data_IF_536123588953
#
_entry.id   IF_536123588953
#
_cell.length_a   1.000
_cell.length_b   1.000
_cell.length_c   1.000
_cell.angle_alpha   90.00
_cell.angle_beta   90.00
_cell.angle_gamma   90.00
#
_symmetry.space_group_name_H-M   'P 1'
#
loop_
_entity.id
_entity.type
_entity.pdbx_description
1 polymer ?
#
# COMPACT_ATOMS: atom_id res chain seq x y z
N UNK A 1 3.66 7.36 43.75
CA UNK A 1 4.47 5.90 43.01
C UNK A 1 4.27 6.31 41.30
N UNK A 2 4.73 7.41 40.99
CA UNK A 2 4.36 7.82 39.18
C UNK A 2 4.71 6.31 38.55
N UNK A 3 3.66 5.68 37.60
CA UNK A 3 4.10 4.76 37.23
C UNK A 3 5.07 5.48 35.30
N UNK A 4 6.20 4.86 35.93
CA UNK A 4 6.78 4.98 34.66
C UNK A 4 6.08 4.58 33.37
N UNK A 5 5.50 5.63 32.66
CA UNK A 5 4.90 4.96 31.32
C UNK A 5 6.18 4.39 30.29
N UNK A 6 6.13 3.35 30.35
CA UNK A 6 7.21 2.53 29.52
C UNK A 6 6.49 3.53 27.75
N UNK A 7 7.86 3.80 27.65
CA UNK A 7 8.06 4.76 26.22
C UNK A 7 7.41 3.49 25.25
N UNK A 8 6.24 3.52 24.63
CA UNK A 8 6.00 2.86 23.71
C UNK A 8 6.84 2.95 22.35
N UNK A 9 6.91 2.16 21.45
CA UNK A 9 7.46 2.60 20.44
C UNK A 9 6.63 4.04 19.17
N UNK A 10 5.79 3.73 19.90
CA UNK A 10 4.31 4.63 19.29
C UNK A 10 4.97 6.30 19.27
N UNK A 11 5.49 6.69 20.85
CA UNK A 11 6.00 7.80 20.95
C UNK A 11 7.24 8.47 20.18
N UNK A 12 7.61 7.86 19.42
CA UNK A 12 9.17 8.48 18.30
C UNK A 12 8.08 9.06 17.42
N UNK A 13 8.01 10.46 17.71
CA UNK A 13 7.88 11.53 16.63
C UNK A 13 8.41 11.72 15.25
N UNK A 14 7.13 11.69 14.52
CA UNK A 14 7.40 11.57 12.93
C UNK A 14 8.18 12.85 13.07
N UNK A 15 8.91 12.37 11.60
CA UNK A 15 9.99 13.52 11.22
C UNK A 15 9.21 14.65 10.80
N UNK A 16 10.29 15.86 11.10
CA UNK A 16 9.89 17.32 10.76
C UNK A 16 8.66 17.65 11.05
N UNK A 17 7.91 17.19 12.66
CA UNK A 17 7.01 18.04 12.94
C UNK A 17 5.69 17.47 12.67
N UNK A 18 5.74 16.68 11.72
CA UNK A 18 4.23 16.22 11.60
C UNK A 18 3.87 15.60 12.72
N UNK A 19 1.91 16.08 13.16
CA UNK A 19 1.65 15.21 14.66
C UNK A 19 0.73 14.36 14.10
N UNK A 20 1.30 12.85 14.22
CA UNK A 20 0.40 11.75 13.96
C UNK A 20 0.02 11.17 15.38
N UNK A 21 -1.21 10.95 15.22
CA UNK A 21 -2.07 10.35 16.59
C UNK A 21 -1.84 8.43 16.41
N UNK A 22 -1.32 8.22 17.21
CA UNK A 22 -1.63 6.67 16.84
C UNK A 22 -2.91 6.25 16.93
N UNK A 23 -4.21 6.88 17.30
CA UNK A 23 -5.02 5.84 16.98
C UNK A 23 -6.18 7.23 15.62
N UNK A 24 -6.52 6.41 15.39
CA UNK A 24 -7.65 7.61 14.23
C UNK A 24 -8.25 8.59 14.86
N UNK A 25 -7.92 9.84 14.62
CA UNK A 25 -8.71 11.10 15.42
C UNK A 25 -10.11 11.54 14.72
N UNK A 26 -10.30 10.91 13.65
CA UNK A 26 -11.75 10.65 13.57
C UNK A 26 -12.61 9.44 13.82
N UNK A 27 -13.49 9.69 13.95
CA UNK A 27 -14.63 7.92 14.61
C UNK A 27 -15.31 7.74 13.60
N UNK A 28 -15.08 6.51 13.09
CA UNK A 28 -16.05 5.65 11.94
C UNK A 28 -17.20 5.76 12.35
N UNK A 29 -18.44 6.42 11.59
CA UNK A 29 -19.65 6.70 11.98
C UNK A 29 -20.09 5.16 11.29
N UNK A 30 -20.76 4.16 12.10
CA UNK A 30 -21.37 3.38 11.82
C UNK A 30 -22.86 3.65 10.84
N UNK A 31 -23.59 4.71 11.31
CA UNK A 31 -25.25 4.91 11.35
C UNK A 31 -25.49 4.82 9.64
N UNK A 32 -24.51 4.67 8.82
CA UNK A 32 -25.42 4.32 7.42
C UNK A 32 -25.17 2.88 7.20
N UNK A 33 -26.56 2.18 6.80
CA UNK A 33 -27.26 1.03 6.80
C UNK A 33 -25.64 -0.11 5.40
N UNK A 34 -24.93 0.44 4.96
CA UNK A 34 -23.96 0.05 3.73
C UNK A 34 -22.86 0.23 3.90
N UNK A 35 -21.74 0.75 4.95
CA UNK A 35 -20.66 1.15 4.60
C UNK A 35 -19.45 -0.22 4.81
N UNK A 36 -18.76 -0.52 4.01
CA UNK A 36 -18.14 -1.51 4.05
C UNK A 36 -16.52 -1.45 4.84
N UNK A 37 -16.80 -1.59 6.41
CA UNK A 37 -15.50 -1.01 7.22
C UNK A 37 -15.23 -2.87 7.35
N UNK A 38 -13.44 -3.18 7.14
CA UNK A 38 -13.22 -4.07 7.27
C UNK A 38 -11.81 -3.61 8.44
N UNK A 39 -11.32 -4.74 8.79
CA UNK A 39 -10.23 -4.92 10.45
C UNK A 39 -9.23 -5.47 9.05
N UNK A 40 -8.06 -4.50 9.08
CA UNK A 40 -6.98 -5.13 8.40
C UNK A 40 -6.02 -5.37 9.34
N UNK A 41 -5.36 -6.73 9.41
CA UNK A 41 -4.05 -6.87 10.17
C UNK A 41 -3.28 -6.56 9.20
N UNK A 42 -1.74 -5.98 10.26
CA UNK A 42 -0.77 -5.24 9.28
C UNK A 42 0.68 -5.47 10.15
N UNK A 43 1.31 -6.23 10.19
CA UNK A 43 3.27 -6.43 10.97
C UNK A 43 3.75 -4.97 10.50
N UNK A 44 3.69 -4.01 10.02
CA UNK A 44 3.64 -2.54 10.08
C UNK A 44 3.12 -2.08 11.58
N UNK A 45 4.26 -1.00 12.51
CA UNK A 45 3.22 -0.54 13.55
C UNK A 45 2.13 0.36 12.98
N UNK A 46 1.07 -0.41 11.89
CA UNK A 46 0.03 -0.08 12.26
C UNK A 46 -1.25 -1.27 13.39
N UNK A 47 -0.93 -2.22 13.27
CA UNK A 47 -1.79 -3.10 14.08
C UNK A 47 -3.16 -3.45 13.44
N UNK A 48 -4.00 -3.69 14.23
CA UNK A 48 -5.44 -4.26 13.73
C UNK A 48 -6.03 -2.99 13.22
N UNK A 49 -6.39 -2.46 12.37
CA UNK A 49 -7.33 -1.42 11.68
C UNK A 49 -8.33 -1.30 11.19
N UNK A 50 -9.74 -0.41 11.41
CA UNK A 50 -10.76 -0.52 10.68
C UNK A 50 -10.43 0.56 9.64
N UNK A 51 -10.57 0.13 8.30
CA UNK A 51 -10.52 1.22 7.03
C UNK A 51 -12.42 1.33 7.03
N UNK A 52 -12.36 2.78 6.18
CA UNK A 52 -13.67 2.92 6.08
C UNK A 52 -14.18 3.02 4.59
N UNK A 53 -13.54 2.24 3.43
CA UNK A 53 -13.85 2.34 2.64
C UNK A 53 -12.88 0.54 1.43
N UNK A 54 -13.58 -0.12 0.59
CA UNK A 54 -12.44 -1.02 0.20
C UNK A 54 -11.19 -0.51 -0.34
N UNK A 55 -11.16 0.83 -1.03
CA UNK A 55 -9.95 1.43 -1.33
C UNK A 55 -8.62 1.73 -0.42
N UNK A 56 -9.43 2.40 0.53
CA UNK A 56 -8.34 2.05 1.73
C UNK A 56 -7.76 1.05 2.46
N UNK A 57 -8.32 -0.53 2.54
CA UNK A 57 -8.16 -1.75 2.49
C UNK A 57 -7.20 -1.97 1.59
N UNK A 58 -7.90 -1.39 0.10
CA UNK A 58 -6.39 -2.08 -1.02
C UNK A 58 -5.12 -1.20 -0.83
N UNK A 59 -5.32 -0.12 -0.76
CA UNK A 59 -4.14 0.91 -0.33
C UNK A 59 -3.18 0.27 0.83
N UNK A 60 -3.93 -0.26 2.23
CA UNK A 60 -3.09 -0.26 3.17
C UNK A 60 -2.52 -1.89 3.42
N UNK A 61 -2.95 -2.61 2.09
CA UNK A 61 -2.83 -4.49 1.58
C UNK A 61 -0.86 -3.52 0.74
N UNK A 62 -0.90 -2.62 0.00
CA UNK A 62 -0.53 -2.49 -1.04
C UNK A 62 0.61 -1.80 -0.03
N UNK A 63 0.39 -0.84 0.94
CA UNK A 63 1.50 -0.06 1.82
C UNK A 63 2.51 -1.36 2.90
N UNK A 64 1.45 -2.45 2.97
CA UNK A 64 1.90 -3.64 3.59
C UNK A 64 3.42 -4.36 3.25
N UNK A 65 2.86 -4.86 2.09
CA UNK A 65 3.68 -5.40 1.57
C UNK A 65 4.65 -4.46 0.59
N UNK A 66 4.70 -2.90 0.44
CA UNK A 66 6.06 -2.02 0.48
C UNK A 66 7.37 -2.15 1.18
N UNK A 67 8.14 -2.57 0.46
CA UNK A 67 9.46 -2.65 1.57
C UNK A 67 9.91 -1.32 2.05
N UNK A 68 9.82 0.14 1.33
CA UNK A 68 10.06 1.40 1.40
C UNK A 68 9.65 1.99 2.72
N UNK A 69 7.85 1.38 2.96
CA UNK A 69 7.29 1.63 3.92
C UNK A 69 7.25 1.33 5.28
N UNK A 70 8.05 1.96 6.25
CA UNK A 70 8.57 1.39 7.84
C UNK A 70 7.51 1.84 8.57
N UNK A 71 6.02 2.48 8.33
CA UNK A 71 4.92 2.82 9.08
C UNK A 71 3.81 3.30 8.26
N UNK A 72 2.58 3.15 8.90
CA UNK A 72 1.10 2.69 8.55
C UNK A 72 0.80 3.67 9.51
N UNK A 73 -0.15 4.87 9.66
CA UNK A 73 -1.20 5.05 10.25
C UNK A 73 -2.45 5.87 9.88
N UNK A 74 -3.37 5.17 10.29
CA UNK A 74 -4.92 6.03 9.18
C UNK A 74 -5.58 7.21 10.11
N UNK A 75 -5.80 7.80 9.34
CA UNK A 75 -6.39 9.14 10.14
C UNK A 75 -5.49 9.74 11.14
N UNK A 76 -4.65 10.55 10.60
CA UNK A 76 -3.29 10.58 11.64
C UNK A 76 -3.66 12.08 12.14
N UNK A 77 -4.29 12.70 11.54
CA UNK A 77 -4.22 14.08 12.22
C UNK A 77 -5.16 14.72 11.90
N UNK A 78 -6.02 16.13 12.48
CA UNK A 78 -6.67 17.32 11.89
C UNK A 78 -6.03 18.11 11.48
N UNK A 79 -5.91 18.48 10.13
CA UNK A 79 -5.56 19.26 9.42
C UNK A 79 -6.70 21.05 9.41
N UNK A 80 -6.10 21.93 9.47
CA UNK A 80 -6.96 23.09 9.14
C UNK A 80 -7.04 23.73 7.85
N UNK A 81 -7.91 23.80 7.07
CA UNK A 81 -7.29 24.15 5.30
C UNK A 81 -8.62 24.89 4.95
N UNK A 82 -7.93 26.19 4.69
CA UNK A 82 -8.91 27.42 4.04
C UNK A 82 -9.70 26.88 2.76
N UNK A 83 -10.76 26.48 2.87
CA UNK A 83 -11.68 25.54 1.73
C UNK A 83 -12.90 27.03 1.64
N UNK A 84 -12.92 27.56 0.34
CA UNK A 84 -13.94 28.39 -0.28
C UNK A 84 -14.14 29.43 0.78
N UNK A 85 -13.27 30.25 1.07
CA UNK A 85 -12.66 31.29 2.02
C UNK A 85 -13.66 30.85 3.68
N UNK A 86 -13.61 29.69 3.87
CA UNK A 86 -13.91 28.84 5.10
C UNK A 86 -12.99 28.16 6.08
N UNK A 87 -12.46 27.93 7.14
CA UNK A 87 -11.35 27.05 7.51
C UNK A 87 -12.45 25.90 7.72
N UNK A 88 -11.63 24.44 7.40
CA UNK A 88 -12.51 23.30 7.67
C UNK A 88 -11.31 22.44 8.20
N UNK A 89 -12.19 21.42 9.13
CA UNK A 89 -11.28 20.52 9.49
C UNK A 89 -11.03 19.15 8.54
N UNK A 90 -9.96 18.71 8.37
CA UNK A 90 -9.65 17.77 7.26
C UNK A 90 -8.78 16.89 7.81
N UNK A 91 -9.06 15.66 7.80
CA UNK A 91 -7.85 14.15 7.99
C UNK A 91 -7.81 13.42 6.74
N UNK A 92 -6.45 13.30 6.35
CA UNK A 92 -5.69 12.53 5.35
C UNK A 92 -6.41 11.00 5.74
N UNK A 93 -6.30 10.23 4.84
CA UNK A 93 -6.84 8.77 5.13
C UNK A 93 -5.42 8.27 5.82
N UNK A 94 -4.40 8.40 5.26
CA UNK A 94 -2.66 8.24 6.24
C UNK A 94 -1.75 8.93 6.10
N UNK A 95 -0.76 8.64 7.08
CA UNK A 95 0.25 9.14 7.31
C UNK A 95 1.02 7.78 6.91
N UNK A 96 1.99 8.08 6.13
CA UNK A 96 2.80 6.85 5.37
C UNK A 96 4.55 7.18 5.65
N UNK A 97 5.30 6.38 6.42
CA UNK A 97 7.07 6.59 6.90
C UNK A 97 7.46 5.61 5.54
N UNK A 98 7.73 6.53 4.50
CA UNK A 98 8.28 5.60 3.27
C UNK A 98 9.73 6.15 2.99
N UNK A 99 10.89 5.47 3.12
CA UNK A 99 12.14 5.31 3.27
C UNK A 99 12.86 6.77 3.99
N UNK A 100 12.44 6.77 5.63
CA UNK A 100 12.59 7.56 6.34
C UNK A 100 12.17 8.76 6.12
N UNK A 101 10.93 9.08 5.05
CA UNK A 101 10.61 10.35 4.63
C UNK A 101 9.03 10.11 5.33
N UNK A 102 8.09 11.20 6.14
CA UNK A 102 7.09 11.03 6.41
C UNK A 102 5.91 11.86 5.00
N UNK A 103 5.00 11.45 4.83
CA UNK A 103 4.26 11.59 3.92
C UNK A 103 2.48 11.37 3.97
N UNK A 104 2.08 12.26 4.35
CA UNK A 104 0.22 12.45 4.94
C UNK A 104 -0.18 12.32 2.78
N UNK A 105 -1.24 11.19 3.10
CA UNK A 105 -1.75 9.98 1.97
C UNK A 105 -3.22 10.20 2.28
N UNK A 106 -3.92 10.56 0.35
CA UNK A 106 -5.88 10.54 0.56
C UNK A 106 -5.61 9.04 -0.57
N UNK A 107 -6.68 7.84 -0.33
CA UNK A 107 -7.23 7.19 -1.14
C UNK A 107 -8.78 7.79 -1.87
N UNK A 108 -8.94 7.36 -2.97
CA UNK A 108 -9.87 7.91 -3.74
C UNK A 108 -10.37 6.86 -4.51
N UNK A 109 -11.86 6.94 -5.25
CA UNK A 109 -12.06 6.39 -6.55
C UNK A 109 -12.04 7.10 -7.54
N UNK A 110 -12.17 7.07 -8.48
CA UNK A 110 -11.74 7.06 -9.67
C UNK A 110 -12.37 8.11 -10.11
N UNK A 111 -13.74 7.93 -9.63
CA UNK A 111 -15.13 8.93 -10.00
C UNK A 111 -14.95 9.77 -9.18
N UNK A 112 -14.85 9.53 -7.66
CA UNK A 112 -14.61 10.52 -6.56
C UNK A 112 -13.71 11.94 -6.90
N UNK A 113 -12.77 11.34 -7.86
CA UNK A 113 -11.43 12.54 -7.84
C UNK A 113 -11.73 13.44 -9.26
N UNK A 114 -13.06 13.41 -10.13
CA UNK A 114 -13.64 13.94 -10.77
C UNK A 114 -14.56 15.43 -10.29
N UNK A 115 -15.32 14.89 -9.49
CA UNK A 115 -15.93 15.30 -7.98
C UNK A 115 -15.37 17.29 -7.86
N UNK A 116 -15.76 18.04 -8.40
CA UNK A 116 -15.26 19.27 -8.39
C UNK A 116 -14.80 19.86 -6.61
N UNK A 117 -16.12 19.33 -5.61
CA UNK A 117 -15.92 20.14 -4.65
C UNK A 117 -14.68 18.56 -3.75
N UNK A 118 -14.82 17.38 -4.17
CA UNK A 118 -13.83 16.78 -3.42
C UNK A 118 -11.93 17.14 -4.28
N UNK A 119 -12.13 17.50 -5.58
CA UNK A 119 -10.98 17.84 -6.23
C UNK A 119 -10.48 19.46 -5.45
N UNK A 120 -11.42 20.75 -5.34
CA UNK A 120 -11.32 21.58 -4.11
C UNK A 120 -10.76 21.22 -3.42
N UNK A 121 -11.39 20.11 -2.64
CA UNK A 121 -10.75 19.84 -1.30
C UNK A 121 -9.58 19.29 -1.16
N UNK A 122 -9.14 18.24 -1.94
CA UNK A 122 -7.63 18.02 -2.45
C UNK A 122 -6.74 18.98 -2.59
N UNK A 123 -6.97 19.90 -2.96
CA UNK A 123 -6.25 20.99 -3.44
C UNK A 123 -5.86 21.84 -2.13
N UNK A 124 -7.49 21.84 -1.48
CA UNK A 124 -6.68 23.02 -0.31
C UNK A 124 -5.66 22.37 1.18
N UNK A 125 -6.10 20.80 0.78
CA UNK A 125 -5.43 20.38 1.34
C UNK A 125 -3.70 20.50 1.16
N UNK A 126 -3.73 19.57 0.20
CA UNK A 126 -1.98 20.02 -0.49
C UNK A 126 -1.26 21.52 -0.19
N UNK A 127 -2.25 22.52 -0.59
CA UNK A 127 -1.62 23.69 -0.01
C UNK A 127 -1.59 23.79 1.47
N UNK A 128 -2.39 23.48 2.19
CA UNK A 128 -1.85 23.89 3.73
C UNK A 128 -0.84 22.55 4.05
N UNK A 129 -0.93 21.81 3.36
CA UNK A 129 0.56 20.59 3.73
C UNK A 129 1.98 21.33 3.53
N UNK A 130 2.29 22.15 2.47
CA UNK A 130 2.97 22.46 1.63
C UNK A 130 3.35 23.67 2.16
N UNK A 131 2.69 24.21 3.30
CA UNK A 131 3.20 25.04 4.00
C UNK A 131 3.61 24.78 4.81
N UNK A 132 4.43 23.71 5.09
CA UNK A 132 5.15 23.01 5.86
C UNK A 132 6.53 22.50 4.62
N UNK A 133 7.58 23.19 5.38
CA UNK A 133 9.03 22.67 4.26
C UNK A 133 9.23 21.33 3.93
N UNK A 134 8.59 20.23 4.93
CA UNK A 134 9.15 18.72 4.83
C UNK A 134 7.89 18.31 4.67
N UNK A 135 6.88 18.47 4.73
CA UNK A 135 5.57 17.35 4.62
C UNK A 135 5.57 17.55 2.96
N UNK A 136 4.95 16.65 2.97
CA UNK A 136 4.07 15.71 1.53
C UNK A 136 2.81 15.34 1.18
N UNK A 137 2.09 15.60 0.24
CA UNK A 137 0.89 15.23 0.08
C UNK A 137 0.55 14.54 -1.09
N UNK A 138 -0.12 12.96 -1.31
CA UNK A 138 -0.19 12.36 -1.95
C UNK A 138 -1.90 12.19 -2.51
N UNK A 139 -1.84 11.60 -3.21
CA UNK A 139 -3.16 11.13 -3.83
C UNK A 139 -2.91 9.25 -4.54
N UNK A 140 -3.51 8.42 -3.94
CA UNK A 140 -3.55 7.21 -5.05
C UNK A 140 -5.06 7.26 -5.65
N UNK A 141 -5.03 6.55 -6.40
CA UNK A 141 -6.56 6.22 -7.28
C UNK A 141 -6.50 4.87 -7.04
N UNK A 142 -8.39 4.54 -7.18
CA UNK A 142 -8.26 3.04 -6.98
C UNK A 142 -7.64 2.53 -8.69
N UNK A 143 -7.83 2.66 -9.55
CA UNK A 143 -7.67 2.34 -10.98
C UNK A 143 -5.37 2.26 -10.41
N UNK A 144 -5.33 2.97 -9.99
CA UNK A 144 -3.22 2.53 -9.58
C UNK A 144 -3.41 1.83 -9.14
N UNK A 145 -4.51 1.81 -8.02
CA UNK A 145 -3.86 0.05 -6.77
C UNK A 145 -4.64 -1.16 -7.40
N UNK A 146 -5.35 -1.00 -8.67
CA UNK A 146 -6.25 -1.89 -9.14
C UNK A 146 -4.87 -2.61 -10.03
N UNK A 147 -4.18 -1.58 -10.93
CA UNK A 147 -3.52 -1.80 -11.98
C UNK A 147 -2.18 -3.22 -11.97
N UNK A 148 -2.57 -4.29 -12.94
CA UNK A 148 -1.82 -5.37 -13.17
C UNK A 148 -0.45 -5.64 -13.28
N UNK A 149 0.25 -5.49 -13.04
CA UNK A 149 0.37 -7.16 -11.66
C UNK A 149 0.09 -6.58 -10.70
N UNK A 150 0.62 -5.53 -9.89
CA UNK A 150 0.24 -5.10 -8.55
C UNK A 150 -0.93 -6.10 -8.01
N UNK A 151 -2.07 -5.64 -8.67
CA UNK A 151 -3.09 -6.01 -8.27
C UNK A 151 -3.07 -7.47 -7.76
N UNK A 152 -2.71 -8.19 -8.63
CA UNK A 152 -2.75 -10.16 -8.23
C UNK A 152 -1.71 -10.33 -7.51
N UNK A 153 -0.73 -9.69 -7.57
CA UNK A 153 0.68 -9.64 -6.72
C UNK A 153 0.04 -9.42 -5.00
N UNK A 154 -0.49 -8.30 -4.81
CA UNK A 154 -0.97 -7.85 -3.90
C UNK A 154 -2.13 -8.95 -3.16
N UNK A 155 -2.79 -9.62 -3.61
CA UNK A 155 -3.25 -10.48 -3.46
C UNK A 155 -3.06 -11.28 -3.43
N UNK A 156 -2.16 -12.24 -4.43
CA UNK A 156 -1.65 -13.38 -3.67
C UNK A 156 -0.81 -13.43 -2.41
N UNK A 157 0.16 -12.24 -2.03
CA UNK A 157 0.87 -11.96 -1.25
C UNK A 157 0.33 -11.88 -0.19
N UNK A 158 -1.33 -11.21 0.41
CA UNK A 158 -1.58 -10.83 1.31
C UNK A 158 -2.20 -11.99 2.21
N UNK A 159 -2.50 -13.37 0.97
CA UNK A 159 -3.32 -14.41 1.77
C UNK A 159 -2.25 -15.45 2.36
N UNK A 160 -0.52 -14.98 1.89
CA UNK A 160 1.02 -15.73 2.72
C UNK A 160 1.23 -14.94 3.53
N UNK A 161 0.64 -13.26 3.29
CA UNK A 161 1.03 -12.72 4.70
C UNK A 161 1.27 -13.52 6.26
N UNK A 162 2.62 -13.54 6.83
CA UNK A 162 2.39 -13.77 8.38
C UNK A 162 3.05 -13.43 8.99
N UNK A 163 2.96 -13.58 10.06
CA UNK A 163 3.99 -13.01 11.72
C UNK A 163 5.14 -13.14 11.57
N UNK A 164 6.50 -12.57 11.74
CA UNK A 164 7.55 -12.82 11.46
C UNK A 164 7.90 -14.30 12.14
N UNK A 165 7.14 -14.20 13.73
CA UNK A 165 7.90 -15.25 14.51
C UNK A 165 7.20 -16.36 14.33
N UNK A 166 6.51 -17.13 13.18
CA UNK A 166 5.88 -18.17 12.86
C UNK A 166 6.80 -18.25 11.29
N UNK A 167 7.34 -17.95 11.11
CA UNK A 167 8.18 -17.77 9.70
C UNK A 167 9.13 -18.71 10.05
N UNK A 168 9.69 -20.09 9.84
CA UNK A 168 10.78 -21.09 9.97
C UNK A 168 12.07 -20.39 10.20
N UNK A 169 12.90 -20.03 11.65
CA UNK A 169 14.22 -18.76 11.12
C UNK A 169 15.36 -20.08 10.49
N UNK A 170 15.79 -21.63 10.32
CA UNK A 170 16.40 -21.85 9.51
C UNK A 170 16.08 -21.33 8.27
N UNK A 171 14.86 -22.00 7.68
CA UNK A 171 14.49 -21.52 6.16
C UNK A 171 14.98 -20.50 5.95
N UNK A 172 14.39 -18.97 6.92
CA UNK A 172 14.90 -17.78 6.47
C UNK A 172 16.33 -17.52 6.51
N UNK A 173 17.34 -18.17 7.27
CA UNK A 173 18.82 -18.16 6.62
C UNK A 173 19.35 -19.04 5.58
N UNK A 174 18.82 -19.82 5.08
CA UNK A 174 19.04 -20.11 4.35
C UNK A 174 18.53 -19.42 2.79
N UNK A 175 17.16 -18.93 3.10
CA UNK A 175 16.88 -18.39 1.97
C UNK A 175 17.76 -16.85 1.46
N UNK A 176 18.38 -16.80 3.01
CA UNK A 176 19.04 -15.17 2.98
C UNK A 176 20.59 -14.95 2.29
N UNK A 177 20.80 -16.25 2.85
CA UNK A 177 22.22 -16.78 2.69
C UNK A 177 21.80 -17.12 0.83
N UNK A 178 21.16 -17.39 -0.01
CA UNK A 178 20.94 -17.59 -1.18
C UNK A 178 21.14 -16.35 -2.09
N UNK A 179 19.79 -15.59 -1.39
CA UNK A 179 19.72 -14.26 -2.09
C UNK A 179 20.84 -13.11 -1.60
N UNK A 180 21.52 -12.99 -0.83
CA UNK A 180 23.05 -11.97 -0.69
C UNK A 180 23.59 -12.47 -1.65
N UNK A 181 24.41 -13.34 -2.46
CA UNK A 181 24.90 -12.92 -3.10
C UNK A 181 24.90 -12.32 -4.64
N UNK A 182 23.51 -12.58 -4.94
CA UNK A 182 23.02 -12.17 -6.17
C UNK A 182 21.29 -12.17 -6.30
N UNK A 183 20.91 -11.59 -7.44
CA UNK A 183 19.21 -11.19 -8.06
C UNK A 183 19.55 -13.01 -9.13
N UNK A 184 18.36 -13.48 -8.01
CA UNK A 184 18.25 -14.91 -8.35
C UNK A 184 16.64 -15.30 -8.83
N UNK A 185 16.40 -15.97 -9.77
CA UNK A 185 15.00 -16.54 -10.35
C UNK A 185 14.38 -17.37 -9.11
N UNK A 186 13.33 -17.24 -8.19
CA UNK A 186 12.45 -17.97 -7.74
C UNK A 186 12.86 -19.33 -7.64
N UNK A 187 12.86 -20.28 -8.92
CA UNK A 187 13.04 -21.75 -9.07
C UNK A 187 14.75 -21.85 -8.66
N UNK A 188 15.17 -21.22 -9.10
CA UNK A 188 16.97 -21.07 -8.32
C UNK A 188 17.01 -21.27 -6.73
N UNK A 189 16.43 -20.27 -6.04
CA UNK A 189 16.09 -20.26 -4.89
C UNK A 189 15.91 -21.75 -4.22
N UNK A 190 14.12 -21.99 -4.51
CA UNK A 190 13.95 -22.86 -4.54
C UNK A 190 14.73 -24.13 -4.62
N UNK A 191 15.89 -24.64 -5.46
CA UNK A 191 16.69 -25.82 -6.00
C UNK A 191 17.93 -25.25 -4.93
N UNK A 192 18.04 -24.39 -4.67
CA UNK A 192 19.71 -24.13 -4.17
C UNK A 192 19.21 -24.58 -2.57
N UNK A 193 18.03 -24.16 -1.82
CA UNK A 193 17.84 -24.33 -0.85
C UNK A 193 17.55 -25.40 -0.09
N UNK A 194 16.89 -26.33 -1.42
CA UNK A 194 16.77 -27.67 -1.32
C UNK A 194 18.13 -28.87 -1.04
N UNK A 195 19.06 -28.46 -2.25
CA UNK A 195 20.37 -28.96 -1.50
C UNK A 195 20.90 -28.88 -0.69
N UNK A 196 20.58 -27.67 0.40
CA UNK A 196 21.64 -27.33 1.34
C UNK A 196 20.50 -28.10 2.69
N UNK A 197 19.46 -28.87 2.34
CA UNK A 197 18.94 -29.39 3.63
C UNK A 197 17.53 -29.69 2.98
N UNK A 198 15.95 -29.48 4.11
CA UNK A 198 14.70 -29.71 3.69
C UNK A 198 14.45 -28.48 2.70
N UNK A 199 13.80 -29.20 1.79
CA UNK A 199 13.71 -28.22 0.85
C UNK A 199 11.83 -27.58 0.72
N UNK A 200 12.27 -26.53 0.05
CA UNK A 200 11.04 -25.48 0.46
C UNK A 200 9.73 -25.33 -0.68
N UNK A 201 8.65 -25.39 -0.15
CA UNK A 201 7.67 -25.00 -1.11
C UNK A 201 7.77 -23.11 -1.87
N UNK A 202 6.90 -23.22 -2.75
CA UNK A 202 6.81 -21.96 -3.35
C UNK A 202 5.90 -21.35 -2.41
N UNK A 203 4.99 -21.81 -1.46
CA UNK A 203 4.31 -21.04 -0.39
C UNK A 203 5.18 -20.84 0.70
N UNK A 204 5.94 -21.34 0.77
CA UNK A 204 7.07 -20.64 1.62
C UNK A 204 7.98 -19.40 1.33
N UNK A 205 8.40 -19.58 -0.12
CA UNK A 205 9.24 -18.23 -0.53
C UNK A 205 7.95 -16.91 -0.68
N UNK A 206 6.77 -17.54 -0.71
CA UNK A 206 5.45 -16.22 -1.17
C UNK A 206 5.89 -15.95 0.68
N UNK A 207 5.70 -16.77 1.28
CA UNK A 207 5.34 -15.96 3.14
C UNK A 207 6.72 -14.99 3.34
N UNK A 208 7.81 -15.21 3.02
CA UNK A 208 9.80 -14.65 2.60
C UNK A 208 9.22 -13.28 2.36
N UNK A 209 8.44 -13.45 0.89
CA UNK A 209 8.50 -12.03 0.63
C UNK A 209 7.43 -11.27 1.03
N UNK A 210 6.34 -11.66 1.53
CA UNK A 210 4.91 -11.10 1.97
C UNK A 210 5.55 -10.40 3.54
N UNK A 211 6.31 -11.08 4.08
CA UNK A 211 7.23 -10.92 5.09
C UNK A 211 8.33 -9.59 5.51
N UNK A 212 8.18 -9.43 3.88
CA UNK A 212 9.33 -8.35 3.30
C UNK A 212 11.11 -8.79 3.71
N UNK A 213 10.87 -10.29 3.64
CA UNK A 213 12.21 -10.63 4.19
C UNK A 213 13.25 -11.08 2.97
N UNK A 214 12.51 -11.27 1.82
CA UNK A 214 13.49 -11.04 0.36
C UNK A 214 12.44 -10.20 -0.07
N UNK A 215 12.65 -9.53 -1.73
CA UNK A 215 11.84 -8.75 -2.73
C UNK A 215 12.00 -9.21 -3.57
N UNK A 216 11.34 -8.57 -4.86
CA UNK A 216 11.09 -8.86 -6.49
C UNK A 216 10.54 -7.43 -6.49
N UNK A 217 10.61 -7.76 -7.99
CA UNK A 217 10.00 -6.56 -8.94
C UNK A 217 8.36 -6.66 -8.70
N UNK A 218 7.90 -5.34 -8.08
CA UNK A 218 6.24 -5.16 -7.97
C UNK A 218 5.91 -5.29 -9.17
N UNK A 219 6.38 -4.61 -10.31
CA UNK A 219 6.08 -4.20 -12.13
C UNK A 219 5.75 -5.46 -12.50
N UNK A 220 6.49 -6.66 -12.22
CA UNK A 220 6.07 -7.61 -12.95
C UNK A 220 5.18 -8.97 -11.98
N UNK A 221 4.31 -9.90 -12.68
CA UNK A 221 3.94 -11.00 -12.20
C UNK A 221 4.87 -11.70 -11.29
N UNK A 222 4.00 -11.91 -10.53
CA UNK A 222 5.13 -12.77 -9.55
C UNK A 222 4.72 -14.20 -9.58
N UNK A 223 5.77 -15.23 -10.42
CA UNK A 223 5.62 -16.48 -9.88
C UNK A 223 7.28 -17.19 -10.09
N UNK A 224 7.48 -18.48 -10.65
CA UNK A 224 8.45 -19.51 -10.12
C UNK A 224 10.05 -18.83 -10.90
N UNK A 225 9.76 -17.92 -11.88
CA UNK A 225 10.94 -16.92 -12.43
C UNK A 225 10.83 -16.08 -12.24
N UNK A 226 10.22 -14.99 -11.19
CA UNK A 226 10.40 -13.59 -10.96
C UNK A 226 11.86 -13.96 -10.04
N UNK A 227 12.34 -12.83 -9.97
CA UNK A 227 13.91 -12.21 -9.91
C UNK A 227 13.61 -12.11 -8.55
N UNK A 228 14.58 -12.48 -7.16
CA UNK A 228 14.15 -12.46 -5.99
C UNK A 228 15.82 -12.16 -5.49
N UNK A 229 15.41 -11.13 -4.21
CA UNK A 229 16.85 -10.48 -3.61
C UNK A 229 17.08 -10.29 -2.35
N UNK A 230 17.96 -10.23 -1.91
CA UNK A 230 18.35 -9.69 -0.44
C UNK A 230 17.82 -8.23 -0.53
N UNK A 231 16.28 -7.89 0.49
CA UNK A 231 16.02 -6.66 0.66
C UNK A 231 17.50 -5.31 0.79
N UNK A 232 18.22 -5.52 1.86
CA UNK A 232 19.32 -4.41 1.67
C UNK A 232 20.33 -4.46 0.70
N UNK A 233 20.58 -5.62 -0.31
CA UNK A 233 21.91 -5.20 -0.95
C UNK A 233 21.26 -5.43 -2.68
N UNK A 234 20.48 -5.66 -2.93
CA UNK A 234 19.59 -5.45 -4.48
C UNK A 234 19.36 -4.66 -5.20
N UNK A 235 18.89 -4.63 -6.16
CA UNK A 235 18.60 -3.51 -7.08
C UNK A 235 17.95 -2.32 -6.15
N UNK A 236 17.86 -1.08 -6.75
CA UNK A 236 17.34 -0.06 -6.27
C UNK A 236 15.61 -0.46 -7.06
N UNK A 237 14.68 0.35 -6.35
CA UNK A 237 13.86 -0.22 -6.70
C UNK A 237 12.59 1.21 -6.79
N UNK A 238 11.66 1.06 -7.74
CA UNK A 238 10.75 1.93 -7.35
C UNK A 238 9.85 1.68 -7.27
N UNK A 239 9.01 2.67 -6.56
CA UNK A 239 8.27 2.76 -5.33
C UNK A 239 6.90 1.94 -5.68
N UNK A 240 6.88 1.24 -4.94
CA UNK A 240 5.45 -0.15 -5.03
C UNK A 240 3.96 1.21 -5.17
N UNK A 241 3.68 1.68 -3.93
CA UNK A 241 2.93 2.45 -3.83
C UNK A 241 2.73 3.46 -4.94
N UNK A 242 1.31 3.65 -5.86
CA UNK A 242 1.46 4.46 -6.40
C UNK A 242 0.93 5.94 -6.07
N UNK A 243 2.01 6.68 -5.45
CA UNK A 243 1.82 8.16 -4.68
C UNK A 243 1.73 9.01 -6.38
N UNK A 244 0.22 9.23 -6.46
CA UNK A 244 0.14 10.43 -7.29
C UNK A 244 0.01 11.88 -7.03
N UNK A 245 0.36 12.98 -7.77
CA UNK A 245 0.14 14.14 -7.21
C UNK A 245 -1.32 14.78 -6.95
N UNK A 246 -1.97 15.64 -6.17
CA UNK A 246 -3.51 15.84 -6.70
C UNK A 246 -3.49 16.26 -7.92
N UNK A 247 -3.04 16.97 -8.93
CA UNK A 247 -3.26 17.44 -10.06
C UNK A 247 -3.48 16.35 -10.84
N UNK A 248 -2.47 15.11 -10.86
CA UNK A 248 -2.36 13.64 -11.73
C UNK A 248 -3.84 13.22 -11.27
N UNK A 249 -4.60 12.95 -10.17
CA UNK A 249 -5.73 12.65 -9.43
C UNK A 249 -6.50 13.20 -9.67
N UNK A 250 -7.18 14.46 -9.98
CA UNK A 250 -7.83 15.26 -10.58
C UNK A 250 -7.97 15.49 -12.28
N UNK A 251 -6.83 14.98 -12.73
CA UNK A 251 -6.92 15.18 -14.06
C UNK A 251 -8.18 14.07 -14.84
N UNK A 252 -9.30 14.80 -15.37
CA UNK A 252 -10.48 14.04 -16.26
C UNK A 252 -9.60 12.75 -17.21
N UNK A 253 -9.46 11.83 -16.99
CA UNK A 253 -8.60 11.01 -18.38
C UNK A 253 -9.11 11.49 -19.39
N UNK A 254 -8.48 11.64 -20.46
CA UNK A 254 -8.89 12.01 -21.98
C UNK A 254 -9.91 10.63 -22.13
N UNK A 255 -11.31 11.49 -23.23
CA UNK A 255 -12.17 10.10 -23.61
C UNK A 255 -11.94 8.94 -23.84
N UNK A 256 -11.93 8.14 -23.47
CA UNK A 256 -11.62 6.85 -23.70
C UNK A 256 -12.52 6.88 -25.35
N UNK A 257 -11.80 6.77 -26.27
CA UNK A 257 -12.51 6.27 -26.97
C UNK A 257 -12.67 4.65 -27.21
N UNK A 258 -14.08 4.41 -26.51
CA UNK A 258 -15.34 3.61 -26.26
C UNK A 258 -14.52 2.34 -28.09
N UNK A 259 -13.63 1.50 -27.73
CA UNK A 259 -13.78 0.80 -28.48
C UNK A 259 -15.28 0.19 -28.74
N UNK A 260 -15.74 0.28 -29.48
CA UNK A 260 -16.95 -0.11 -29.52
C UNK A 260 -17.17 -1.75 -29.41
N UNK A 261 -17.94 -2.53 -29.00
CA UNK A 261 -17.75 -3.71 -28.34
C UNK A 261 -18.32 -4.13 -29.77
N UNK A 262 -17.43 -5.42 -30.49
CA UNK A 262 -17.93 -5.61 -31.67
C UNK A 262 -19.43 -5.85 -31.91
N UNK A 263 -19.85 -5.60 -32.62
CA UNK A 263 -21.42 -5.32 -33.35
C UNK A 263 -21.13 -7.13 -33.12
N UNK A 264 -21.78 -7.80 -32.76
CA UNK A 264 -22.57 -9.12 -33.02
C UNK A 264 -22.74 -9.69 -33.98
N UNK A 265 -22.32 -9.97 -35.03
CA UNK A 265 -22.50 -10.49 -36.50
C UNK A 265 -22.90 -11.11 -36.61
N UNK A 266 -24.56 -11.32 -36.81
CA UNK A 266 -25.21 -11.75 -36.60
C UNK A 266 -25.19 -13.01 -37.94
N UNK A 267 -25.68 -13.93 -37.19
CA UNK A 267 -25.49 -15.60 -38.06
C UNK A 267 -26.39 -15.74 -39.19
N UNK A 268 -26.53 -15.46 -40.23
CA UNK A 268 -27.13 -15.53 -41.06
C UNK A 268 -27.70 -17.21 -41.23
N UNK A 269 -29.06 -17.20 -40.87
CA UNK A 269 -30.41 -18.41 -41.32
C UNK A 269 -29.29 -19.61 -41.47
N UNK A 270 -29.20 -20.46 -40.50
CA UNK A 270 -29.46 -22.07 -41.22
C UNK A 270 -30.57 -22.36 -41.02
N UNK A 271 -31.51 -22.97 -41.92
CA UNK A 271 -32.73 -23.25 -42.36
C UNK A 271 -32.58 -24.95 -41.96
N UNK A 272 -33.33 -25.05 -40.65
CA UNK A 272 -33.63 -26.70 -40.69
C UNK A 272 -35.05 -26.88 -41.70
#
# INVERSE_FOLDING_TARGET
MTKKRLVTPDDYAWPHGITVSATPVRRIHTRARRRNTALVYSTLPLGMREVESSVEERFARVAQLDPGVSRLRSQPSWLRVAQDGRIRRRAPDFAVMYDGRAELHEVKQDAECWDPEVASELLAVRTEVERHAHWRYSVSRESALLAEPLASNTDLLWRHLRPEHQLDYELRLRVAEVVSQDVVPARVVLERVRRRGRGIAWQDLLSLIAGRLIDFDVAVPLNIDSLLWNRFSGPARARTLPFGTVESAIAVPPPTRLVRPFLSVPLRGVRL
#
